data_IF_250209186053
#
_entry.id   IF_250209186053
#
_cell.length_a   1.000
_cell.length_b   1.000
_cell.length_c   1.000
_cell.angle_alpha   90.00
_cell.angle_beta   90.00
_cell.angle_gamma   90.00
#
_symmetry.space_group_name_H-M   'P 1'
#
loop_
_entity.id
_entity.type
_entity.pdbx_description
1 polymer ?
#
# COMPACT_ATOMS: atom_id res chain seq x y z
N UNK A 1 14.42 6.62 3.52
CA UNK A 1 13.22 6.09 4.15
C UNK A 1 12.37 7.56 3.33
N UNK A 2 11.04 6.95 2.86
CA UNK A 2 9.86 7.50 1.96
C UNK A 2 9.62 9.12 2.88
N UNK A 3 9.66 9.80 2.24
CA UNK A 3 8.87 11.54 2.98
C UNK A 3 7.40 11.15 4.00
N UNK A 4 6.91 10.35 2.87
CA UNK A 4 5.78 9.64 3.29
C UNK A 4 5.59 8.81 4.74
N UNK A 5 6.56 8.14 5.27
CA UNK A 5 6.55 7.42 6.34
C UNK A 5 7.25 8.14 7.65
N UNK A 6 8.11 9.09 7.16
CA UNK A 6 8.75 10.32 7.96
C UNK A 6 7.52 10.85 8.81
N UNK A 7 6.38 11.39 7.42
CA UNK A 7 5.40 12.55 8.27
C UNK A 7 4.13 11.57 8.74
N UNK A 8 4.40 10.09 8.77
CA UNK A 8 3.61 9.06 9.15
C UNK A 8 3.87 9.17 11.02
N UNK A 9 5.50 9.13 11.16
CA UNK A 9 5.84 8.93 11.99
C UNK A 9 6.12 10.24 12.92
N UNK A 10 6.14 11.38 12.05
CA UNK A 10 6.32 12.92 12.36
C UNK A 10 5.03 12.74 13.37
N UNK A 11 3.74 12.58 12.81
CA UNK A 11 2.28 12.68 13.09
C UNK A 11 1.67 11.83 14.43
N UNK A 12 2.82 10.56 14.85
CA UNK A 12 2.42 9.83 15.66
C UNK A 12 3.28 10.22 16.44
N UNK A 13 4.47 10.90 16.52
CA UNK A 13 5.22 10.80 17.65
C UNK A 13 5.32 12.47 18.54
N UNK A 14 4.43 13.10 17.86
CA UNK A 14 4.73 14.91 17.67
C UNK A 14 3.62 15.06 18.93
N UNK A 15 2.34 13.97 19.29
CA UNK A 15 0.99 14.49 19.76
C UNK A 15 0.14 15.73 19.41
N UNK A 16 0.05 15.84 18.24
CA UNK A 16 -0.05 16.94 17.44
C UNK A 16 -0.93 16.53 16.41
N UNK A 17 -0.70 15.25 15.99
CA UNK A 17 -1.57 14.43 15.07
C UNK A 17 -2.76 14.75 14.72
N UNK A 18 -4.00 14.56 15.62
CA UNK A 18 -5.36 14.90 15.29
C UNK A 18 -5.26 16.20 14.25
N UNK A 19 -4.74 17.10 14.71
CA UNK A 19 -4.90 18.58 14.32
C UNK A 19 -4.44 17.99 12.41
N UNK A 20 -3.03 17.83 12.76
CA UNK A 20 -2.31 17.72 11.43
C UNK A 20 -3.28 16.53 10.56
N UNK A 21 -4.10 15.39 10.85
CA UNK A 21 -4.89 14.33 10.31
C UNK A 21 -6.02 15.51 9.29
N UNK A 22 -6.55 16.27 10.54
CA UNK A 22 -8.08 16.94 10.21
C UNK A 22 -7.43 18.02 8.91
N UNK A 23 -6.37 18.50 9.36
CA UNK A 23 -5.75 19.52 8.31
C UNK A 23 -5.76 18.72 6.90
N UNK A 24 -5.26 17.41 6.79
CA UNK A 24 -5.00 16.86 5.55
C UNK A 24 -6.01 16.16 5.22
N UNK A 25 -7.15 15.99 5.80
CA UNK A 25 -8.32 15.30 5.68
C UNK A 25 -8.19 13.52 5.65
N UNK A 26 -7.12 13.41 6.49
CA UNK A 26 -6.83 12.18 6.43
C UNK A 26 -7.39 11.40 8.17
N UNK A 27 -7.51 10.24 8.08
CA UNK A 27 -7.75 9.34 9.40
C UNK A 27 -6.98 9.11 9.76
N UNK A 28 -6.52 9.72 11.16
CA UNK A 28 -5.83 9.16 11.94
C UNK A 28 -6.03 7.71 12.46
N UNK A 29 -7.15 7.03 12.97
CA UNK A 29 -7.69 5.98 13.16
C UNK A 29 -7.39 5.14 11.93
N UNK A 30 -7.45 5.42 10.71
CA UNK A 30 -6.74 4.46 9.58
C UNK A 30 -5.36 4.70 9.42
N UNK A 31 -4.42 5.62 9.44
CA UNK A 31 -3.05 6.00 9.95
C UNK A 31 -3.03 5.27 11.18
N UNK A 32 -3.11 4.73 12.17
CA UNK A 32 -2.80 4.10 13.13
C UNK A 32 -2.97 2.85 13.15
N UNK A 33 -4.32 2.13 12.31
CA UNK A 33 -4.18 0.66 11.79
C UNK A 33 -3.03 0.60 10.90
N UNK A 34 -2.84 1.21 9.85
CA UNK A 34 -1.64 1.08 8.66
C UNK A 34 -0.81 1.04 9.67
N UNK A 35 -0.04 1.37 10.25
CA UNK A 35 1.23 1.36 11.33
C UNK A 35 0.93 -0.39 11.84
N UNK A 36 0.19 -0.56 12.51
CA UNK A 36 -0.39 -1.68 13.71
C UNK A 36 0.03 -3.06 12.47
N UNK A 37 -0.83 -3.12 11.36
CA UNK A 37 -0.88 -4.15 10.23
C UNK A 37 0.88 -3.74 9.73
N UNK A 38 1.45 -2.51 9.66
CA UNK A 38 3.04 -2.69 8.78
C UNK A 38 4.03 -3.33 9.74
N UNK A 39 3.71 -3.07 11.31
CA UNK A 39 4.25 -3.86 12.01
C UNK A 39 4.55 -5.43 12.56
N UNK A 40 2.73 -5.81 12.50
CA UNK A 40 2.53 -7.25 12.14
C UNK A 40 2.86 -7.76 10.96
N UNK A 41 3.02 -7.30 10.02
CA UNK A 41 3.67 -8.23 8.75
C UNK A 41 5.43 -7.87 8.90
N UNK A 42 5.94 -6.75 9.70
CA UNK A 42 7.12 -7.14 9.55
C UNK A 42 7.87 -8.15 10.19
N UNK A 43 6.99 -8.25 11.66
CA UNK A 43 6.91 -9.52 12.50
C UNK A 43 7.13 -11.15 11.45
N UNK A 44 5.82 -10.73 10.59
CA UNK A 44 5.70 -12.26 10.11
C UNK A 44 7.14 -12.70 8.95
N UNK A 45 7.40 -11.37 8.47
CA UNK A 45 8.59 -11.14 7.33
C UNK A 45 10.13 -11.85 8.08
N UNK A 46 9.83 -11.43 9.32
CA UNK A 46 11.35 -11.48 9.81
C UNK A 46 11.25 -12.98 10.85
N UNK A 47 10.24 -13.69 10.79
CA UNK A 47 9.83 -15.13 11.02
C UNK A 47 10.11 -16.35 9.90
N UNK A 48 9.75 -15.64 8.67
CA UNK A 48 10.17 -16.30 7.85
C UNK A 48 11.76 -15.65 7.73
N UNK A 49 12.34 -15.16 7.97
CA UNK A 49 13.95 -14.64 7.73
C UNK A 49 14.09 -13.86 6.01
N UNK A 50 13.06 -13.03 5.88
CA UNK A 50 12.53 -12.86 4.40
C UNK A 50 13.47 -11.39 5.31
N UNK A 51 14.78 -10.74 4.16
CA UNK A 51 15.51 -9.79 4.57
C UNK A 51 14.73 -8.38 4.59
N UNK A 52 14.42 -7.62 4.83
CA UNK A 52 13.50 -6.33 4.50
C UNK A 52 14.20 -5.54 4.05
N UNK A 53 14.41 -5.42 2.58
CA UNK A 53 15.59 -4.44 1.48
C UNK A 53 14.59 -3.29 1.03
N UNK A 54 14.73 -1.83 1.16
CA UNK A 54 13.91 -0.69 0.86
C UNK A 54 15.02 -0.40 -0.77
N UNK A 55 13.72 0.13 -1.44
CA UNK A 55 14.23 0.33 -2.96
C UNK A 55 14.74 1.66 -3.00
N UNK A 56 15.86 2.19 -2.71
CA UNK A 56 16.53 3.36 -3.31
C UNK A 56 16.28 3.93 -4.89
N UNK A 57 15.59 3.96 -5.55
CA UNK A 57 15.31 4.14 -6.89
C UNK A 57 13.62 4.41 -7.05
N UNK A 58 13.38 5.52 -6.75
CA UNK A 58 12.04 6.21 -7.26
C UNK A 58 11.40 5.75 -7.83
N UNK A 59 11.97 5.95 -9.39
CA UNK A 59 11.38 5.57 -10.50
C UNK A 59 10.84 4.09 -10.54
N UNK A 60 11.23 3.28 -10.07
CA UNK A 60 11.21 1.65 -9.83
C UNK A 60 10.74 1.28 -8.87
N UNK A 61 10.38 1.99 -7.73
CA UNK A 61 9.26 1.89 -6.72
C UNK A 61 7.66 1.56 -6.90
N UNK A 62 7.54 2.74 -7.71
CA UNK A 62 5.87 2.52 -8.16
C UNK A 62 5.65 1.54 -8.94
N UNK A 63 6.64 1.13 -10.15
CA UNK A 63 6.17 -0.55 -10.57
C UNK A 63 6.55 -1.45 -9.90
N UNK A 64 7.03 -1.54 -8.86
CA UNK A 64 7.30 -2.84 -7.67
C UNK A 64 6.18 -3.02 -7.07
N UNK A 65 5.65 -1.41 -6.59
CA UNK A 65 4.27 -1.55 -5.68
C UNK A 65 3.05 -1.97 -6.41
N UNK A 66 2.96 -1.71 -7.73
CA UNK A 66 1.90 -2.37 -8.90
C UNK A 66 2.03 -4.06 -9.00
N UNK A 67 3.59 -3.98 -9.05
CA UNK A 67 4.15 -5.77 -9.82
C UNK A 67 3.50 -6.49 -8.06
N UNK A 68 3.81 -5.96 -6.97
CA UNK A 68 3.30 -6.28 -5.61
C UNK A 68 1.98 -6.83 -5.65
N UNK A 69 1.10 -5.10 -5.97
CA UNK A 69 -0.30 -5.62 -5.62
C UNK A 69 -1.08 -6.98 -6.40
N UNK A 70 -0.20 -6.86 -7.82
CA UNK A 70 -0.92 -8.01 -8.60
C UNK A 70 -0.47 -8.97 -8.42
N UNK A 71 0.40 -9.51 -7.34
CA UNK A 71 1.03 -10.83 -6.98
C UNK A 71 -0.30 -11.35 -5.99
N UNK A 72 -0.07 -10.61 -4.99
CA UNK A 72 -1.35 -10.58 -3.61
C UNK A 72 -2.91 -11.04 -4.40
N UNK A 73 -3.29 -9.73 -5.43
CA UNK A 73 -4.62 -9.95 -5.99
C UNK A 73 -5.27 -10.38 -7.03
N UNK A 74 -4.01 -11.40 -7.59
CA UNK A 74 -4.04 -12.15 -9.15
C UNK A 74 -5.37 -12.42 -9.23
N UNK A 75 -6.02 -13.27 -8.46
CA UNK A 75 -7.68 -13.11 -8.13
C UNK A 75 -8.35 -12.30 -9.03
N UNK A 76 -8.04 -10.83 -8.93
CA UNK A 76 -9.25 -9.90 -8.49
C UNK A 76 -8.98 -9.03 -9.82
N UNK A 77 -7.52 -9.45 -10.82
CA UNK A 77 -7.18 -8.84 -11.89
C UNK A 77 -8.38 -9.07 -12.96
N UNK A 78 -8.57 -7.45 -13.53
CA UNK A 78 -9.20 -7.26 -14.72
C UNK A 78 -8.46 -6.67 -15.82
N UNK A 79 -8.50 -7.05 -17.45
CA UNK A 79 -8.23 -6.31 -18.20
C UNK A 79 -9.19 -5.69 -18.79
N UNK A 80 -8.32 -4.71 -19.78
CA UNK A 80 -9.79 -4.18 -20.26
C UNK A 80 -10.12 -4.47 -21.95
N UNK A 81 -11.28 -5.00 -22.51
CA UNK A 81 -11.65 -5.57 -23.92
C UNK A 81 -12.38 -4.84 -24.43
N UNK A 82 -11.14 -4.46 -25.59
CA UNK A 82 -11.75 -3.90 -27.01
C UNK A 82 -11.76 -2.01 -26.59
N UNK A 83 -12.70 -1.74 -27.49
CA UNK A 83 -12.69 0.06 -27.79
C UNK A 83 -13.83 0.96 -26.44
N UNK A 84 -14.81 0.00 -25.94
CA UNK A 84 -15.81 0.04 -25.54
C UNK A 84 -15.92 0.29 -23.55
N UNK A 85 -14.43 0.30 -23.56
CA UNK A 85 -14.05 0.37 -22.21
C UNK A 85 -15.00 -0.69 -21.04
N UNK A 86 -15.21 -1.78 -21.64
CA UNK A 86 -15.73 -2.73 -20.38
C UNK A 86 -14.20 -3.75 -20.29
N UNK A 87 -14.61 -4.22 -19.04
CA UNK A 87 -13.63 -5.18 -18.41
C UNK A 87 -13.97 -6.37 -17.70
N UNK A 88 -12.66 -7.47 -17.89
CA UNK A 88 -13.00 -8.80 -17.73
C UNK A 88 -12.01 -9.19 -16.94
N UNK A 89 -12.79 -10.04 -15.97
CA UNK A 89 -11.61 -10.69 -15.47
C UNK A 89 -10.94 -11.88 -16.15
N UNK A 90 -9.80 -11.52 -15.27
CA UNK A 90 -8.37 -12.78 -15.88
C UNK A 90 -9.30 -13.97 -15.22
N UNK A 91 -9.86 -14.49 -14.01
CA UNK A 91 -9.53 -15.47 -13.83
C UNK A 91 -10.85 -16.26 -14.13
N UNK A 92 -12.16 -15.66 -14.29
CA UNK A 92 -13.41 -16.32 -14.26
C UNK A 92 -14.06 -15.59 -15.04
N UNK A 93 -13.62 -14.53 -15.96
CA UNK A 93 -14.09 -14.00 -17.35
C UNK A 93 -15.64 -13.37 -17.15
N UNK A 94 -15.80 -12.70 -16.07
CA UNK A 94 -16.82 -11.89 -15.49
C UNK A 94 -16.33 -10.71 -16.12
N UNK A 95 -17.77 -10.07 -16.70
CA UNK A 95 -17.77 -8.76 -17.24
C UNK A 95 -17.78 -8.04 -15.95
N UNK A 96 -17.11 -6.64 -15.64
CA UNK A 96 -16.88 -5.58 -14.92
C UNK A 96 -17.29 -4.16 -15.39
#
# INVERSE_FOLDING_TARGET
>A
MEPTVELLLFCLFLGDGKNWAWENYISLRALQQADNVRAQLQRTMERFEIELVSLEDEAKLFVKIRQALVCGFFMQIAHKEGEKGNYLTVKDHQVC
#
